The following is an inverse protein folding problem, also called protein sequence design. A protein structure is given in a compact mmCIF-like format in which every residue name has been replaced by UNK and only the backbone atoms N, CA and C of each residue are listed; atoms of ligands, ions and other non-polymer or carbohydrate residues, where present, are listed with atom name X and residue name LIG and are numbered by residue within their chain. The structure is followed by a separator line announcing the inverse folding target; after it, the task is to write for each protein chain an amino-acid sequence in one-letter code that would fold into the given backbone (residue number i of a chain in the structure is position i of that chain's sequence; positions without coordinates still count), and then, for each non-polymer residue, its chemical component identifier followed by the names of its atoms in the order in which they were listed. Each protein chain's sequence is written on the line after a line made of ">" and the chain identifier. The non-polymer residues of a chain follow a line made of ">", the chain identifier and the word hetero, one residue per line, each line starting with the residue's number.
data_IF_930205305740
#
_entry.id   IF_930205305740
#
_cell.length_a   1.000
_cell.length_b   1.000
_cell.length_c   1.000
_cell.angle_alpha   90.00
_cell.angle_beta   90.00
_cell.angle_gamma   90.00
#
_symmetry.space_group_name_H-M   'P 1'
#
loop_
_entity.id
_entity.type
_entity.pdbx_description
1 polymer ?
#
# COMPACT_ATOMS: atom_id res chain seq x y z
N UNK A 1 28.11 -5.48 -55.28
CA UNK A 1 26.50 -5.89 -54.56
C UNK A 1 27.03 -6.42 -52.97
N UNK A 2 28.07 -5.80 -52.39
CA UNK A 2 28.35 -5.96 -51.01
C UNK A 2 27.87 -4.89 -50.00
N UNK A 3 27.90 -3.40 -50.65
CA UNK A 3 27.32 -2.76 -49.28
C UNK A 3 25.67 -2.39 -49.15
N UNK A 4 25.09 -2.58 -50.36
CA UNK A 4 23.29 -2.72 -49.98
C UNK A 4 23.03 -3.67 -48.69
N UNK A 5 23.62 -4.24 -48.46
CA UNK A 5 23.61 -5.16 -47.20
C UNK A 5 23.89 -5.08 -45.99
N UNK A 6 25.01 -4.51 -45.75
CA UNK A 6 25.59 -3.45 -44.42
C UNK A 6 24.56 -2.23 -44.52
N UNK A 7 24.25 -1.48 -45.19
CA UNK A 7 23.21 -0.10 -44.87
C UNK A 7 22.11 -0.97 -44.38
N UNK A 8 21.41 -1.77 -44.61
CA UNK A 8 19.84 -2.75 -44.18
C UNK A 8 20.15 -2.87 -42.87
N UNK A 9 21.68 -3.63 -43.09
CA UNK A 9 21.83 -3.77 -41.46
C UNK A 9 21.71 -2.68 -40.37
N UNK A 10 22.91 -1.91 -40.66
CA UNK A 10 22.15 -0.49 -39.80
C UNK A 10 20.96 -0.26 -39.77
N UNK A 11 20.50 -0.01 -40.50
CA UNK A 11 19.09 0.56 -40.15
C UNK A 11 18.31 -0.25 -39.27
N UNK A 12 18.36 -1.73 -39.41
CA UNK A 12 17.17 -2.40 -38.28
C UNK A 12 18.37 -2.19 -37.23
N UNK A 13 19.25 -1.88 -36.83
CA UNK A 13 19.91 -1.82 -35.80
C UNK A 13 19.34 -0.25 -35.14
N UNK A 14 19.11 0.77 -35.95
CA UNK A 14 19.22 2.18 -35.60
C UNK A 14 17.71 1.69 -35.03
N UNK A 15 16.74 1.00 -35.69
CA UNK A 15 15.59 1.19 -35.35
C UNK A 15 15.18 0.46 -33.99
N UNK A 16 15.81 -0.76 -33.60
CA UNK A 16 15.65 -1.77 -32.45
C UNK A 16 16.32 -0.71 -31.20
N UNK A 17 17.44 0.17 -31.67
CA UNK A 17 17.71 1.40 -30.38
C UNK A 17 16.78 2.66 -30.10
N UNK A 18 15.70 2.61 -31.24
CA UNK A 18 14.92 3.63 -30.73
C UNK A 18 13.57 2.75 -30.37
N UNK A 19 13.61 1.90 -30.01
CA UNK A 19 12.87 0.83 -29.25
C UNK A 19 12.51 0.96 -27.80
N UNK A 20 14.07 0.96 -27.56
CA UNK A 20 14.83 1.07 -26.30
C UNK A 20 14.46 2.11 -25.58
N UNK A 21 13.23 2.92 -25.70
CA UNK A 21 12.82 4.05 -25.08
C UNK A 21 12.53 4.10 -23.70
N UNK A 22 13.24 4.62 -22.77
CA UNK A 22 13.46 4.93 -21.72
C UNK A 22 12.77 3.73 -20.76
N UNK A 23 12.47 2.82 -20.42
CA UNK A 23 12.35 2.29 -19.10
C UNK A 23 12.42 3.27 -17.77
N UNK A 24 12.17 3.80 -17.70
CA UNK A 24 12.33 5.16 -16.35
C UNK A 24 12.02 4.27 -14.73
N UNK A 25 12.46 3.78 -14.63
CA UNK A 25 12.76 3.65 -12.83
C UNK A 25 11.93 4.84 -12.40
N UNK A 26 10.28 4.31 -12.33
CA UNK A 26 9.42 5.74 -11.92
C UNK A 26 9.87 5.33 -10.11
N UNK A 27 10.46 6.61 -9.83
CA UNK A 27 11.34 7.04 -8.42
C UNK A 27 9.93 7.42 -7.73
N UNK A 28 8.60 7.36 -8.45
CA UNK A 28 7.76 7.56 -7.49
C UNK A 28 7.03 6.92 -6.15
N UNK A 29 7.60 5.76 -6.47
CA UNK A 29 7.12 4.62 -5.06
C UNK A 29 8.41 4.45 -4.28
N UNK A 30 8.88 5.65 -3.53
CA UNK A 30 9.78 5.37 -2.58
C UNK A 30 9.45 4.58 -0.94
N UNK A 31 8.17 4.56 -0.66
CA UNK A 31 7.82 4.14 0.44
C UNK A 31 6.41 2.89 0.26
N UNK A 32 7.08 2.21 -0.88
CA UNK A 32 6.34 0.57 -1.08
C UNK A 32 6.29 -0.40 0.33
N UNK A 33 7.62 -0.27 1.13
CA UNK A 33 7.82 -1.50 1.98
C UNK A 33 7.45 -0.50 3.16
N UNK A 34 6.64 1.08 3.22
CA UNK A 34 6.23 1.16 4.47
C UNK A 34 4.72 0.91 4.90
N UNK A 35 4.69 0.22 5.93
CA UNK A 35 3.26 -0.04 6.39
C UNK A 35 2.90 0.91 7.71
N UNK A 36 1.61 1.55 7.20
CA UNK A 36 1.21 2.45 7.91
C UNK A 36 -0.26 2.51 8.67
N UNK A 37 -0.54 2.18 10.04
CA UNK A 37 -1.72 1.95 11.04
C UNK A 37 -2.30 3.22 11.60
N UNK A 38 -3.95 3.38 10.91
CA UNK A 38 -4.34 4.50 10.91
C UNK A 38 -5.34 4.26 12.11
N UNK A 39 -5.25 5.07 13.17
CA UNK A 39 -6.40 4.48 14.31
C UNK A 39 -7.44 5.54 13.83
N UNK A 40 -9.00 5.43 14.28
CA UNK A 40 -9.76 5.97 13.97
C UNK A 40 -10.96 5.73 15.17
N UNK A 41 -11.56 6.58 15.44
CA UNK A 41 -12.66 5.94 16.48
C UNK A 41 -14.04 5.85 15.48
N UNK A 42 -14.19 7.39 14.75
CA UNK A 42 -15.51 7.15 13.75
C UNK A 42 -14.99 7.21 12.52
N UNK A 43 -15.52 6.16 11.28
CA UNK A 43 -15.45 6.46 9.94
C UNK A 43 -15.39 7.83 9.28
N UNK A 44 -16.37 8.44 9.85
CA UNK A 44 -16.48 10.12 9.35
C UNK A 44 -14.76 10.79 9.58
N UNK A 45 -14.48 10.67 10.72
CA UNK A 45 -13.54 10.84 11.37
C UNK A 45 -11.84 10.96 10.21
N UNK A 46 -12.23 10.02 9.06
CA UNK A 46 -11.13 9.77 8.46
C UNK A 46 -10.61 10.65 7.74
N UNK A 47 -9.18 10.89 7.75
CA UNK A 47 -8.41 11.84 6.76
C UNK A 47 -7.85 11.09 5.32
N UNK A 48 -9.36 11.31 4.50
CA UNK A 48 -9.10 10.23 3.13
C UNK A 48 -7.95 10.74 2.65
N UNK A 49 -8.28 12.19 2.75
CA UNK A 49 -6.37 13.09 1.51
C UNK A 49 -5.64 12.49 2.36
N UNK A 50 -4.94 12.13 3.23
CA UNK A 50 -3.91 12.02 3.58
C UNK A 50 -3.61 10.26 3.52
N UNK A 51 -4.60 9.49 3.72
CA UNK A 51 -4.47 8.14 3.15
C UNK A 51 -5.02 7.67 1.47
N UNK A 52 -4.77 8.44 0.63
CA UNK A 52 -4.36 8.48 -0.50
C UNK A 52 -3.58 9.20 -0.88
N UNK A 53 -3.02 9.93 -0.25
CA UNK A 53 -1.36 10.41 -0.56
C UNK A 53 -0.38 9.60 -0.40
N UNK A 54 -0.95 9.24 1.21
CA UNK A 54 0.03 7.60 1.55
C UNK A 54 0.00 6.61 0.26
N UNK A 55 -0.91 6.30 -0.13
CA UNK A 55 -1.48 4.71 -0.72
C UNK A 55 -1.20 5.02 -2.30
N UNK A 56 -1.55 5.75 -2.70
CA UNK A 56 -1.86 6.34 -4.58
C UNK A 56 -0.24 7.33 -4.47
N UNK A 57 -0.15 8.16 -3.87
CA UNK A 57 1.15 8.81 -4.60
C UNK A 57 2.58 7.88 -4.14
N UNK A 58 2.33 7.49 -3.04
CA UNK A 58 3.68 6.74 -2.39
C UNK A 58 3.76 5.63 -2.21
N UNK A 59 2.71 5.02 -2.49
CA UNK A 59 2.78 3.74 -2.32
C UNK A 59 2.80 2.84 -1.00
N UNK A 60 2.51 3.64 0.10
CA UNK A 60 2.45 2.46 0.81
C UNK A 60 1.57 2.06 1.61
N UNK A 61 1.36 0.90 2.10
CA UNK A 61 0.56 -0.05 2.30
C UNK A 61 -0.16 0.79 4.01
N UNK A 62 -1.53 0.84 3.90
CA UNK A 62 -2.05 1.77 4.87
C UNK A 62 -3.51 0.45 5.65
N UNK A 63 -3.75 0.38 7.08
CA UNK A 63 -4.07 -0.66 7.70
C UNK A 63 -5.03 0.32 8.64
N UNK A 64 -6.13 0.52 8.24
CA UNK A 64 -7.20 1.45 8.64
C UNK A 64 -7.93 0.33 9.73
N UNK A 65 -7.30 1.20 11.39
CA UNK A 65 -7.84 0.15 12.15
C UNK A 65 -8.56 0.82 13.18
N UNK A 66 -9.95 0.55 13.45
CA UNK A 66 -10.92 0.74 14.58
C UNK A 66 -11.11 -0.56 15.99
N UNK A 67 -11.89 0.39 16.83
CA UNK A 67 -12.09 -0.94 18.20
C UNK A 67 -13.04 -0.64 18.22
N UNK A 68 -14.49 -0.77 18.22
CA UNK A 68 -15.36 -0.88 18.58
C UNK A 68 -15.98 -2.19 19.87
N UNK A 69 -16.90 -1.65 20.52
CA UNK A 69 -17.63 -2.69 21.52
C UNK A 69 -18.43 -3.47 21.02
N UNK A 70 -18.49 -4.84 21.00
CA UNK A 70 -19.44 -5.29 20.53
C UNK A 70 -19.35 -7.09 21.59
N UNK A 71 -20.42 -7.53 21.45
CA UNK A 71 -20.42 -9.14 22.42
C UNK A 71 -19.46 -9.76 23.17
N UNK A 72 -18.78 -10.18 22.22
CA UNK A 72 -17.91 -11.06 21.58
C UNK A 72 -16.24 -10.35 20.97
N UNK A 73 -15.17 -11.02 21.53
CA UNK A 73 -14.01 -10.87 20.58
C UNK A 73 -14.23 -11.27 19.02
N UNK A 74 -14.17 -10.16 18.06
CA UNK A 74 -14.01 -10.67 16.47
C UNK A 74 -13.48 -9.29 16.16
N UNK A 75 -12.74 -9.85 14.85
CA UNK A 75 -11.71 -9.47 13.89
C UNK A 75 -12.84 -9.33 12.64
N UNK A 76 -12.75 -8.33 11.94
CA UNK A 76 -13.57 -8.31 10.50
C UNK A 76 -12.42 -7.51 10.05
N UNK A 77 -11.96 -7.79 8.95
CA UNK A 77 -10.88 -7.91 7.59
C UNK A 77 -11.48 -7.50 6.59
N UNK A 78 -10.75 -6.80 5.85
CA UNK A 78 -11.47 -6.16 4.52
C UNK A 78 -10.21 -5.52 4.16
N UNK A 79 -9.66 -6.34 2.45
CA UNK A 79 -8.62 -6.07 1.46
C UNK A 79 -9.34 -4.89 0.52
N UNK A 80 -8.41 -4.03 0.57
CA UNK A 80 -8.75 -3.58 -1.11
C UNK A 80 -7.77 -3.69 -1.64
N UNK A 81 -7.70 -4.72 -2.79
CA UNK A 81 -6.43 -4.63 -3.71
C UNK A 81 -6.46 -3.06 -5.07
N UNK A 82 -7.16 -2.39 -5.04
CA UNK A 82 -7.22 -1.45 -5.63
C UNK A 82 -6.50 -0.25 -5.62
N UNK A 83 -6.46 0.06 -3.46
CA UNK A 83 -5.80 0.99 -3.19
C UNK A 83 -5.02 0.74 -1.99
N UNK A 84 -4.38 -0.53 -2.49
CA UNK A 84 -3.20 -0.76 -1.35
C UNK A 84 -3.43 -0.56 0.29
N UNK A 85 -4.89 -1.11 0.75
CA UNK A 85 -5.60 -0.64 1.58
C UNK A 85 -6.46 -1.75 2.71
N UNK A 86 -6.19 -1.92 3.58
CA UNK A 86 -6.74 -2.82 4.44
C UNK A 86 -7.52 -2.17 5.49
N UNK A 87 -8.59 -2.76 6.10
CA UNK A 87 -9.34 -2.12 7.00
C UNK A 87 -9.60 -3.43 8.24
N UNK A 88 -9.10 -3.29 9.34
CA UNK A 88 -9.00 -3.70 10.53
C UNK A 88 -10.34 -3.36 11.40
N UNK A 89 -11.56 -3.81 11.67
CA UNK A 89 -12.55 -3.56 12.92
C UNK A 89 -12.35 -4.59 13.66
N UNK A 90 -12.15 -4.32 15.08
CA UNK A 90 -12.16 -5.08 16.19
C UNK A 90 -13.30 -4.83 17.14
N UNK A 91 -13.84 -5.93 17.43
CA UNK A 91 -14.84 -5.71 18.18
C UNK A 91 -14.79 -6.36 19.48
N UNK A 92 -14.60 -5.78 20.87
CA UNK A 92 -14.46 -6.39 22.33
C UNK A 92 -15.57 -6.18 23.42
N UNK A 93 -15.17 -6.46 24.02
CA UNK A 93 -16.62 -6.66 25.34
C UNK A 93 -16.28 -5.24 26.50
N UNK A 94 -14.86 -5.49 25.87
CA UNK A 94 -13.97 -4.01 27.17
C UNK A 94 -13.13 -3.33 26.19
N UNK A 95 -13.60 -2.05 26.00
CA UNK A 95 -12.72 -1.07 25.45
C UNK A 95 -11.53 -0.69 26.52
N UNK A 96 -11.66 -0.86 27.87
CA UNK A 96 -10.50 -0.40 28.48
C UNK A 96 -9.07 -0.38 27.98
N UNK A 97 -8.35 0.05 28.55
CA UNK A 97 -7.35 0.61 27.80
C UNK A 97 -5.94 -0.84 28.00
N UNK A 98 -6.35 -1.97 28.76
CA UNK A 98 -5.33 -3.23 28.87
C UNK A 98 -6.02 -4.23 27.55
N UNK A 99 -6.75 -3.95 27.10
CA UNK A 99 -6.66 -4.61 25.65
C UNK A 99 -6.52 -3.77 24.57
N UNK A 100 -6.06 -2.73 24.41
CA UNK A 100 -5.86 -1.86 23.23
C UNK A 100 -4.33 -2.24 22.94
N UNK A 101 -3.15 -2.56 23.37
CA UNK A 101 -2.05 -3.20 23.26
C UNK A 101 -2.13 -4.40 22.54
N UNK A 102 -2.92 -5.12 22.97
CA UNK A 102 -3.35 -6.51 22.24
C UNK A 102 -4.19 -6.80 21.35
N UNK A 103 -4.82 -5.64 21.03
CA UNK A 103 -5.46 -5.10 19.58
C UNK A 103 -4.59 -4.65 18.59
N UNK A 104 -3.46 -3.76 19.52
CA UNK A 104 -2.75 -3.16 18.16
C UNK A 104 -1.58 -4.31 17.46
N UNK A 105 -1.28 -5.69 18.33
CA UNK A 105 -0.58 -6.87 17.95
C UNK A 105 -1.48 -7.02 16.97
N UNK A 106 -2.92 -7.57 17.10
CA UNK A 106 -3.76 -8.60 16.38
C UNK A 106 -3.86 -7.72 14.92
N UNK A 107 -3.61 -6.67 14.82
CA UNK A 107 -4.16 -5.42 13.80
C UNK A 107 -3.58 -5.77 12.90
N UNK A 108 -1.89 -5.60 13.44
CA UNK A 108 -0.67 -5.88 12.37
C UNK A 108 -0.01 -6.92 12.37
N UNK A 109 -1.01 -7.90 12.18
CA UNK A 109 -0.85 -9.70 12.15
C UNK A 109 0.65 -9.87 12.69
N UNK A 110 0.94 -9.23 13.49
CA UNK A 110 2.50 -9.96 14.39
C UNK A 110 3.47 -8.94 13.66
N UNK A 111 3.59 -7.99 12.70
CA UNK A 111 4.49 -7.12 12.47
C UNK A 111 4.16 -5.93 12.87
N UNK A 112 5.07 -4.83 13.71
CA UNK A 112 4.94 -3.63 14.21
C UNK A 112 4.97 -2.42 13.03
N UNK A 113 3.90 -1.88 12.65
CA UNK A 113 3.85 -0.93 11.54
C UNK A 113 5.04 -0.18 11.74
N UNK A 114 5.81 0.43 10.86
CA UNK A 114 6.68 1.76 10.71
C UNK A 114 6.36 3.16 11.46
N UNK A 115 4.67 3.45 11.38
CA UNK A 115 4.20 4.74 11.43
C UNK A 115 2.88 3.76 11.59
N UNK A 116 2.24 4.84 13.54
CA UNK A 116 1.11 4.61 14.40
C UNK A 116 0.70 6.01 14.04
#
# INVERSE_FOLDING_TARGET
>A
MKSLRSVSVIILFAVLLCWVSGVSANTINLLTDIEVAYLYENAGDIDWPLIYYLTEENGCTVELATVNSGPMFRHLLRQSEEFNLNSSIILINDTSAIYLDSVVNVVSSGEIPDIV
#
